data_IF_075107965933
#
_entry.id   IF_075107965933
#
_cell.length_a   1.000
_cell.length_b   1.000
_cell.length_c   1.000
_cell.angle_alpha   90.00
_cell.angle_beta   90.00
_cell.angle_gamma   90.00
#
_symmetry.space_group_name_H-M   'P 1'
#
loop_
_entity.id
_entity.type
_entity.pdbx_description
1 polymer ?
#
# COMPACT_ATOMS: atom_id res chain seq x y z
N UNK A 1 -52.20 2.14 -7.49
CA UNK A 1 -51.29 3.57 -7.91
C UNK A 1 -51.41 4.30 -7.04
N UNK A 2 -50.27 4.92 -7.36
CA UNK A 2 -48.95 5.72 -6.48
C UNK A 2 -48.10 4.99 -5.76
N UNK A 3 -46.41 4.64 -6.60
CA UNK A 3 -45.33 4.30 -6.07
C UNK A 3 -44.86 5.60 -5.85
N UNK A 4 -44.29 6.06 -4.73
CA UNK A 4 -43.58 7.55 -4.65
C UNK A 4 -42.05 7.49 -5.60
N UNK A 5 -41.99 7.92 -6.59
CA UNK A 5 -40.86 8.04 -7.12
C UNK A 5 -40.45 9.43 -6.33
N UNK A 6 -39.35 9.78 -5.65
CA UNK A 6 -38.75 10.70 -5.18
C UNK A 6 -37.88 10.22 -4.08
N UNK A 7 -36.46 9.96 -4.59
CA UNK A 7 -35.17 10.77 -4.90
C UNK A 7 -35.24 11.57 -3.48
N UNK A 8 -34.14 11.12 -2.73
CA UNK A 8 -33.07 12.23 -2.29
C UNK A 8 -32.45 10.54 -1.76
N UNK A 9 -31.20 10.35 -2.74
CA UNK A 9 -30.17 9.52 -2.78
C UNK A 9 -28.90 10.21 -1.67
N UNK A 10 -29.24 10.02 -0.42
CA UNK A 10 -28.34 10.47 0.76
C UNK A 10 -27.60 9.40 0.91
N UNK A 11 -26.20 9.87 0.84
CA UNK A 11 -25.19 8.62 1.04
C UNK A 11 -24.75 7.75 0.22
N UNK A 12 -24.03 8.39 -1.09
CA UNK A 12 -23.11 6.94 -1.42
C UNK A 12 -21.85 7.73 -1.96
N UNK A 13 -21.10 7.99 -0.94
CA UNK A 13 -19.67 7.63 -0.67
C UNK A 13 -19.90 6.44 -0.14
N UNK A 14 -19.39 5.45 -1.06
CA UNK A 14 -19.28 4.36 -1.29
C UNK A 14 -18.03 3.70 -0.36
N UNK A 15 -18.17 3.68 1.25
CA UNK A 15 -17.22 3.09 1.66
C UNK A 15 -16.72 1.72 1.12
N UNK A 16 -15.46 1.31 1.11
CA UNK A 16 -14.39 0.12 0.89
C UNK A 16 -15.08 -0.22 2.38
N UNK A 17 -15.74 -1.34 2.50
CA UNK A 17 -16.25 -1.91 3.58
C UNK A 17 -16.65 -1.41 4.85
N UNK A 18 -18.24 -1.42 5.19
CA UNK A 18 -19.10 -0.80 6.44
C UNK A 18 -19.01 -1.15 7.44
N UNK A 19 -17.80 -0.23 8.35
CA UNK A 19 -17.64 -0.09 9.84
C UNK A 19 -18.48 1.04 10.25
N UNK A 20 -19.15 1.09 11.26
CA UNK A 20 -19.83 2.48 12.24
C UNK A 20 -18.88 3.45 12.79
N UNK A 21 -18.89 4.58 12.57
CA UNK A 21 -18.89 5.84 12.21
C UNK A 21 -17.93 6.42 13.64
N UNK A 22 -17.16 5.53 14.49
CA UNK A 22 -17.07 5.84 15.92
C UNK A 22 -15.22 5.71 16.21
N UNK A 23 -14.90 4.62 15.28
CA UNK A 23 -13.23 4.33 15.58
C UNK A 23 -12.43 5.16 14.57
N UNK A 24 -12.14 5.85 14.68
CA UNK A 24 -10.47 6.31 14.29
C UNK A 24 -10.47 6.82 12.67
N UNK A 25 -9.89 7.70 12.40
CA UNK A 25 -9.08 8.45 10.94
C UNK A 25 -9.11 7.71 10.20
N UNK A 26 -9.43 7.51 8.95
CA UNK A 26 -9.32 6.81 7.58
C UNK A 26 -8.42 7.42 6.73
N UNK A 27 -7.23 6.91 7.15
CA UNK A 27 -6.57 7.29 5.84
C UNK A 27 -5.87 5.86 4.97
N UNK A 28 -6.03 5.84 3.76
CA UNK A 28 -6.46 4.84 3.15
C UNK A 28 -4.90 4.66 2.69
N UNK A 29 -3.99 3.24 3.55
CA UNK A 29 -2.91 3.55 3.61
C UNK A 29 -2.47 3.22 1.38
N UNK A 30 -1.45 3.25 1.26
CA UNK A 30 -0.98 2.71 0.56
C UNK A 30 -0.05 1.44 1.00
N UNK A 31 0.03 0.09 -0.17
CA UNK A 31 0.23 -0.88 -0.15
C UNK A 31 1.13 -1.70 -1.00
N UNK A 32 2.37 -2.35 -0.39
CA UNK A 32 3.27 -2.74 -1.70
C UNK A 32 2.65 -4.43 -1.41
N UNK A 33 2.68 -4.54 -2.94
CA UNK A 33 2.53 -6.02 -2.96
C UNK A 33 3.35 -6.79 -3.78
N UNK A 34 3.57 -8.18 -3.35
CA UNK A 34 4.48 -9.31 -3.94
C UNK A 34 5.22 -9.02 -4.97
N UNK A 35 4.75 -7.78 -5.69
CA UNK A 35 4.97 -7.78 -7.30
C UNK A 35 6.44 -7.19 -6.77
N UNK A 36 6.72 -6.38 -5.98
CA UNK A 36 8.15 -5.91 -5.51
C UNK A 36 9.08 -6.61 -5.24
N UNK A 37 8.81 -8.16 -5.11
CA UNK A 37 9.42 -8.97 -4.82
C UNK A 37 10.74 -9.22 -5.85
N UNK A 38 12.29 -9.14 -5.25
CA UNK A 38 13.71 -9.31 -6.12
C UNK A 38 13.83 -7.45 -6.93
N UNK A 39 13.09 -6.94 -6.79
CA UNK A 39 12.93 -5.43 -7.85
C UNK A 39 13.65 -4.56 -6.81
N UNK A 40 12.95 -4.34 -5.79
CA UNK A 40 13.41 -3.53 -4.41
C UNK A 40 14.09 -2.40 -4.67
N UNK A 41 13.75 -1.15 -5.66
CA UNK A 41 14.32 -0.49 -6.54
C UNK A 41 14.49 0.74 -5.63
N UNK A 42 13.78 1.05 -4.31
CA UNK A 42 13.76 2.14 -3.52
C UNK A 42 13.77 3.55 -3.83
N UNK A 43 13.11 3.66 -4.85
CA UNK A 43 13.08 5.14 -5.85
C UNK A 43 11.59 5.53 -4.59
N UNK A 44 10.80 4.64 -4.39
CA UNK A 44 9.36 5.05 -3.70
C UNK A 44 9.71 5.16 -2.00
N UNK A 45 10.67 4.52 -1.55
CA UNK A 45 11.55 5.01 -0.44
C UNK A 45 11.52 6.72 -0.26
N UNK A 46 12.70 6.90 -1.20
CA UNK A 46 13.09 8.01 -1.11
C UNK A 46 11.78 9.25 -2.03
N UNK A 47 11.17 8.96 -2.54
CA UNK A 47 9.89 9.53 -2.47
C UNK A 47 8.57 10.25 -1.81
N UNK A 48 8.95 9.11 -0.32
CA UNK A 48 8.11 9.32 0.70
C UNK A 48 8.32 10.18 1.47
N UNK A 49 7.41 11.76 1.51
CA UNK A 49 7.57 12.45 2.52
C UNK A 49 7.50 12.77 3.90
N UNK A 50 7.46 11.25 4.41
CA UNK A 50 6.99 11.15 5.93
C UNK A 50 8.01 9.59 5.73
N UNK A 51 9.03 9.38 5.32
CA UNK A 51 9.89 8.39 5.14
C UNK A 51 9.03 6.70 5.67
N UNK A 52 7.79 6.32 5.57
CA UNK A 52 6.93 5.15 5.73
C UNK A 52 7.15 3.95 5.22
N UNK A 53 8.83 3.94 4.53
CA UNK A 53 8.67 3.12 3.56
C UNK A 53 9.60 2.03 4.04
N UNK A 54 9.98 0.58 4.71
CA UNK A 54 10.94 0.02 4.66
C UNK A 54 10.98 -1.13 4.34
N UNK A 55 12.20 -1.61 4.60
CA UNK A 55 12.19 -3.46 4.14
C UNK A 55 12.98 -4.11 4.91
N UNK A 56 13.51 -5.47 4.84
CA UNK A 56 14.15 -6.14 5.94
C UNK A 56 15.54 -5.97 5.57
N UNK A 57 16.27 -5.35 4.62
CA UNK A 57 17.42 -4.98 4.05
C UNK A 57 17.27 -3.23 4.07
N UNK A 58 18.12 -2.69 4.51
CA UNK A 58 18.62 -1.51 4.38
C UNK A 58 18.57 -0.81 3.27
N UNK A 59 17.70 0.45 2.64
CA UNK A 59 17.54 0.62 1.54
C UNK A 59 19.29 1.27 0.76
N UNK A 60 20.33 1.75 2.10
CA UNK A 60 21.41 1.94 1.59
C UNK A 60 22.33 0.73 0.52
N UNK A 61 21.84 -0.22 1.59
CA UNK A 61 22.36 -1.72 0.89
C UNK A 61 22.05 -1.62 -0.47
N UNK A 62 20.20 -2.11 -0.40
CA UNK A 62 19.63 -2.29 -1.91
C UNK A 62 20.13 -1.18 -2.87
N UNK A 63 20.26 0.00 -2.89
CA UNK A 63 21.05 0.98 -3.78
C UNK A 63 22.52 0.87 -4.31
N UNK A 64 23.68 0.03 -3.65
CA UNK A 64 24.57 -0.61 -3.23
C UNK A 64 24.80 -1.51 -4.20
N UNK A 65 23.80 -2.39 -4.96
CA UNK A 65 23.65 -3.61 -5.86
C UNK A 65 22.70 -2.60 -7.21
N UNK A 66 22.95 -3.01 -8.26
CA UNK A 66 22.66 -2.35 -9.76
C UNK A 66 21.06 -3.12 -9.41
N UNK A 67 20.04 -2.34 -10.15
CA UNK A 67 18.97 -2.77 -9.96
C UNK A 67 18.74 -4.10 -11.26
N UNK A 68 19.25 -4.43 -11.73
CA UNK A 68 19.55 -6.00 -13.00
C UNK A 68 20.33 -7.12 -11.70
N UNK A 69 20.78 -6.81 -10.93
CA UNK A 69 21.29 -7.86 -9.75
C UNK A 69 20.51 -8.32 -8.64
N UNK A 70 19.41 -7.24 -8.00
CA UNK A 70 18.99 -7.25 -7.02
C UNK A 70 17.75 -8.77 -6.80
N UNK A 71 17.46 -8.90 -7.84
CA UNK A 71 16.87 -10.34 -7.67
C UNK A 71 17.53 -12.09 -7.86
N UNK A 72 18.65 -11.48 -8.35
CA UNK A 72 19.74 -12.15 -8.21
C UNK A 72 20.14 -12.36 -6.31
N UNK A 73 20.87 -11.14 -6.14
CA UNK A 73 21.50 -11.21 -4.93
C UNK A 73 20.21 -11.27 -3.33
N UNK A 74 19.03 -10.72 -3.81
CA UNK A 74 17.96 -10.60 -2.25
C UNK A 74 16.68 -10.88 -3.05
N UNK A 75 16.76 -12.78 -3.49
CA UNK A 75 15.62 -13.39 -3.83
C UNK A 75 14.31 -12.98 -2.87
N UNK A 76 13.40 -12.93 -3.26
CA UNK A 76 12.16 -12.61 -2.29
C UNK A 76 11.98 -11.76 -1.38
N UNK A 77 13.11 -10.42 -1.25
CA UNK A 77 13.01 -9.58 -0.13
C UNK A 77 12.12 -8.68 -1.02
N UNK A 78 11.24 -7.72 -0.56
CA UNK A 78 10.28 -6.86 -0.59
C UNK A 78 10.47 -5.82 0.44
N UNK A 79 9.85 -4.49 -0.45
CA UNK A 79 9.46 -3.54 0.73
C UNK A 79 8.27 -3.48 0.89
N UNK A 80 8.01 -2.60 2.23
CA UNK A 80 6.54 -2.46 3.08
C UNK A 80 6.36 -1.07 3.42
N UNK A 81 5.43 -0.73 3.66
CA UNK A 81 4.40 0.14 3.72
C UNK A 81 3.91 0.56 5.02
N UNK A 82 4.34 1.19 5.91
CA UNK A 82 3.88 1.49 7.48
C UNK A 82 1.89 2.46 7.36
N UNK A 83 0.86 1.32 7.26
CA UNK A 83 -0.41 1.85 6.87
C UNK A 83 -0.80 2.68 8.23
N UNK A 84 -0.16 3.20 9.06
CA UNK A 84 -0.43 4.13 10.25
C UNK A 84 0.43 5.45 10.25
N UNK A 85 1.64 5.50 9.23
CA UNK A 85 1.86 6.14 9.08
C UNK A 85 2.13 6.74 7.66
N UNK A 86 1.27 6.13 6.48
CA UNK A 86 1.02 6.57 5.44
C UNK A 86 -0.04 7.83 5.33
N UNK A 87 0.17 8.84 4.97
CA UNK A 87 -0.52 9.70 4.80
C UNK A 87 -1.35 10.25 3.43
N UNK A 88 -1.54 8.85 2.55
CA UNK A 88 -2.19 8.99 1.27
C UNK A 88 -1.57 10.03 0.19
N UNK A 89 -0.65 9.91 0.26
CA UNK A 89 -0.44 11.10 -0.88
C UNK A 89 0.26 10.75 -2.29
N UNK A 90 -0.11 9.37 -2.67
CA UNK A 90 0.16 9.10 -3.97
C UNK A 90 1.70 8.78 -4.79
N UNK A 91 2.75 9.61 -3.94
CA UNK A 91 3.99 9.64 -4.70
C UNK A 91 4.54 8.75 -5.18
N UNK A 92 4.39 7.62 -4.37
CA UNK A 92 5.22 6.28 -4.28
C UNK A 92 4.80 5.69 -5.73
N UNK A 93 3.35 5.64 -5.99
CA UNK A 93 2.92 5.06 -7.03
C UNK A 93 3.77 5.07 -8.15
N UNK A 94 3.71 6.72 -8.93
CA UNK A 94 4.06 6.90 -9.95
C UNK A 94 5.83 6.45 -10.03
N UNK A 95 6.88 6.12 -9.34
CA UNK A 95 8.08 6.09 -9.59
C UNK A 95 8.27 4.60 -9.03
N UNK A 96 7.15 3.80 -9.03
CA UNK A 96 7.43 2.16 -9.05
C UNK A 96 7.67 1.76 -10.43
N UNK A 97 9.10 1.55 -10.56
CA UNK A 97 9.21 1.19 -12.37
C UNK A 97 8.24 -0.44 -13.11
N UNK A 98 7.93 -0.87 -11.78
CA UNK A 98 7.06 -2.50 -11.83
C UNK A 98 5.60 -2.26 -11.13
N UNK A 99 4.68 -1.18 -11.10
CA UNK A 99 3.84 -0.73 -10.60
C UNK A 99 3.35 -1.98 -9.20
N UNK A 100 4.15 -2.19 -8.66
CA UNK A 100 3.79 -2.94 -7.52
C UNK A 100 2.76 -2.20 -6.11
N UNK A 101 2.44 -0.83 -6.27
CA UNK A 101 2.44 -0.27 -5.16
C UNK A 101 0.44 0.72 -5.80
N UNK A 102 -0.36 -0.15 -4.45
CA UNK A 102 -1.57 0.26 -5.16
C UNK A 102 -1.88 0.90 -3.63
N UNK A 103 -3.12 1.47 -3.77
CA UNK A 103 -4.04 2.04 -2.82
C UNK A 103 -5.15 1.09 -2.18
N UNK A 104 -5.25 0.77 -0.90
CA UNK A 104 -5.49 -0.49 -0.21
C UNK A 104 -7.13 -1.08 -0.66
N UNK A 105 -7.99 0.39 -0.96
CA UNK A 105 -9.35 -0.44 -1.82
C UNK A 105 -9.24 -0.48 -3.22
N UNK A 106 -7.89 -0.19 -3.96
CA UNK A 106 -7.73 -0.91 -5.54
C UNK A 106 -6.96 -1.95 -5.44
N UNK A 107 -6.40 -2.83 -4.59
CA UNK A 107 -5.25 -3.44 -4.51
C UNK A 107 -6.12 -5.06 -4.89
N UNK A 108 -6.43 -5.66 -6.19
CA UNK A 108 -6.33 -6.56 -6.82
C UNK A 108 -6.90 -8.02 -5.75
N UNK A 109 -8.16 -8.31 -6.29
CA UNK A 109 -8.37 -9.35 -5.29
C UNK A 109 -7.64 -10.33 -4.57
N UNK A 110 -6.56 -10.72 -5.59
CA UNK A 110 -5.46 -11.66 -5.64
C UNK A 110 -4.49 -11.27 -5.01
N UNK A 111 -4.29 -10.31 -4.31
CA UNK A 111 -3.34 -9.61 -3.77
C UNK A 111 -3.43 -8.85 -2.40
N UNK A 112 -4.73 -9.29 -2.20
CA UNK A 112 -5.47 -8.52 -0.31
C UNK A 112 -4.28 -8.91 0.23
N UNK A 113 -3.98 -10.27 0.48
CA UNK A 113 -3.60 -10.94 1.73
C UNK A 113 -1.61 -10.05 1.96
N UNK A 114 -1.72 -9.12 0.87
CA UNK A 114 -0.39 -8.32 1.04
C UNK A 114 -1.00 -7.24 2.00
N UNK A 115 -2.24 -6.42 2.03
CA UNK A 115 -2.36 -5.81 3.21
C UNK A 115 -1.69 -5.66 4.12
N UNK A 116 -2.58 -7.18 4.72
CA UNK A 116 -1.74 -7.82 6.06
C UNK A 116 -0.47 -8.07 6.14
N UNK A 117 0.55 -8.57 5.20
CA UNK A 117 1.58 -8.61 4.83
C UNK A 117 2.16 -7.24 5.62
N UNK A 118 2.28 -6.36 4.88
CA UNK A 118 2.25 -4.71 5.17
C UNK A 118 2.32 -4.40 6.53
N UNK A 119 0.99 -4.51 7.32
CA UNK A 119 1.48 -4.45 8.12
C UNK A 119 2.01 -5.29 9.50
N UNK A 120 1.58 -6.34 9.10
CA UNK A 120 2.71 -7.37 10.21
C UNK A 120 3.95 -7.25 9.84
N UNK A 121 4.73 -6.66 8.52
CA UNK A 121 6.22 -6.33 8.68
C UNK A 121 6.58 -5.47 10.06
N UNK A 122 5.77 -4.38 10.47
CA UNK A 122 5.81 -3.66 11.43
C UNK A 122 5.46 -4.37 12.91
N UNK A 123 4.89 -5.47 12.96
CA UNK A 123 4.48 -6.20 14.00
C UNK A 123 3.55 -5.93 14.47
N UNK A 124 2.57 -5.09 14.05
CA UNK A 124 0.95 -4.92 13.91
C UNK A 124 0.38 -5.57 13.34
N UNK A 125 -0.85 -6.30 14.06
CA UNK A 125 -1.63 -7.55 13.12
C UNK A 125 -2.64 -6.52 12.47
N UNK A 126 -2.77 -6.73 10.81
CA UNK A 126 -3.32 -5.88 10.04
C UNK A 126 -4.48 -5.79 10.68
N UNK A 127 -5.26 -4.60 10.00
CA UNK A 127 -6.65 -3.97 10.65
C UNK A 127 -7.76 -4.60 10.60
#
# INVERSE_FOLDING_TARGET
>A
MYLPWFFLVAGRREACWGQPAEEKFQTMPHVITRHCAGTCDTACAQACPIDCIHGPIADATLRSVPAAERGVRFPGVQLYIDPDECIDCGCCVAVCPVSAIHMDCDVPLELRDDIEANARFFGRRGR
#
